data_IF_792749491638
#
_entry.id   IF_792749491638
#
_cell.length_a   1.000
_cell.length_b   1.000
_cell.length_c   1.000
_cell.angle_alpha   90.00
_cell.angle_beta   90.00
_cell.angle_gamma   90.00
#
_symmetry.space_group_name_H-M   'P 1'
#
loop_
_entity.id
_entity.type
_entity.pdbx_description
1 polymer ?
#
# COMPACT_ATOMS: atom_id res chain seq x y z
N UNK A 1 22.43 6.99 4.62
CA UNK A 1 22.37 6.42 5.83
C UNK A 1 21.46 6.74 6.79
N UNK A 2 20.32 7.92 6.54
CA UNK A 2 20.03 8.32 7.18
C UNK A 2 18.25 8.57 7.56
N UNK A 3 17.33 7.71 7.47
CA UNK A 3 16.10 7.60 7.62
C UNK A 3 15.64 6.67 8.80
N UNK A 4 16.60 7.09 10.03
CA UNK A 4 16.28 6.26 11.20
C UNK A 4 15.43 6.95 11.97
N UNK A 5 15.60 8.80 11.63
CA UNK A 5 15.13 9.47 12.95
C UNK A 5 13.65 10.45 12.44
N UNK A 6 13.40 10.08 10.99
CA UNK A 6 12.02 10.76 10.55
C UNK A 6 10.80 10.80 11.84
N UNK A 7 10.52 9.54 12.81
CA UNK A 7 9.79 9.39 13.68
C UNK A 7 10.11 9.12 14.84
N UNK A 8 11.14 10.05 15.35
CA UNK A 8 11.13 10.16 17.16
C UNK A 8 9.99 10.41 17.57
N UNK A 9 8.96 9.91 17.80
CA UNK A 9 7.83 10.04 18.72
C UNK A 9 7.91 9.82 19.81
N UNK A 10 7.78 10.77 20.94
CA UNK A 10 8.18 11.06 22.09
C UNK A 10 6.55 10.40 23.14
N UNK A 11 5.79 10.84 22.71
CA UNK A 11 4.37 11.13 23.55
C UNK A 11 3.22 11.30 22.91
N UNK A 12 2.05 10.93 22.94
CA UNK A 12 1.19 11.34 22.29
C UNK A 12 0.90 12.71 22.04
N UNK A 13 0.90 13.99 22.28
CA UNK A 13 0.83 15.09 21.92
C UNK A 13 1.99 15.42 20.80
N UNK A 14 3.13 14.67 20.89
CA UNK A 14 4.01 14.67 19.54
C UNK A 14 3.54 13.85 18.39
N UNK A 15 2.57 12.92 18.43
CA UNK A 15 2.08 11.93 17.92
C UNK A 15 1.13 12.75 16.90
N UNK A 16 0.43 13.39 17.60
CA UNK A 16 -0.80 13.98 17.35
C UNK A 16 -0.19 15.12 16.56
N UNK A 17 0.66 15.81 16.62
CA UNK A 17 1.06 17.10 15.66
C UNK A 17 1.93 16.95 14.84
N UNK A 18 2.63 15.65 14.61
CA UNK A 18 3.13 14.85 13.43
C UNK A 18 2.02 14.13 12.77
N UNK A 19 0.84 13.81 12.96
CA UNK A 19 -0.28 13.54 12.15
C UNK A 19 -0.76 14.28 11.51
N UNK A 20 -1.16 15.19 12.29
CA UNK A 20 -1.72 16.60 11.88
C UNK A 20 -0.73 16.88 10.71
N UNK A 21 0.07 17.36 11.07
CA UNK A 21 1.70 18.03 10.21
C UNK A 21 1.53 16.93 8.56
N UNK A 22 1.67 15.91 8.67
CA UNK A 22 2.16 14.80 7.71
C UNK A 22 0.82 14.81 7.24
N UNK A 23 -0.67 15.02 7.61
CA UNK A 23 -1.89 14.48 6.38
C UNK A 23 -2.27 15.96 6.05
N UNK A 24 -1.71 17.32 6.55
CA UNK A 24 -2.14 18.30 6.01
C UNK A 24 -1.25 18.69 4.82
N UNK A 25 0.33 17.96 4.43
CA UNK A 25 0.94 17.70 2.98
C UNK A 25 0.59 16.96 2.33
N UNK A 26 -0.54 16.05 2.61
CA UNK A 26 -1.27 15.97 1.27
C UNK A 26 -1.65 14.17 1.54
N UNK A 27 -1.88 13.96 0.49
CA UNK A 27 -2.27 12.10 0.12
C UNK A 27 -0.92 11.42 0.93
N UNK A 28 0.07 11.49 -0.28
CA UNK A 28 0.97 10.09 -0.41
C UNK A 28 2.01 10.77 1.04
N UNK A 29 2.39 12.09 1.72
CA UNK A 29 2.72 11.92 2.94
C UNK A 29 1.55 11.75 4.35
N UNK A 30 0.74 11.59 4.09
CA UNK A 30 -0.40 10.81 4.63
C UNK A 30 -0.01 9.04 5.04
N UNK A 31 -0.44 8.50 3.69
CA UNK A 31 0.10 7.24 3.30
C UNK A 31 1.18 6.71 3.95
N UNK A 32 2.59 7.70 3.70
CA UNK A 32 3.78 7.43 4.54
C UNK A 32 3.74 7.24 5.82
N UNK A 33 3.05 8.32 6.37
CA UNK A 33 3.09 8.86 8.13
C UNK A 33 2.31 7.53 8.75
N UNK A 34 1.14 7.06 7.81
CA UNK A 34 0.73 5.63 8.77
C UNK A 34 1.22 4.12 8.68
N UNK A 35 2.08 3.85 7.41
CA UNK A 35 3.26 3.43 6.78
C UNK A 35 4.38 3.23 8.10
N UNK A 36 4.41 4.24 8.09
CA UNK A 36 5.88 3.85 9.49
C UNK A 36 5.35 4.07 10.59
N UNK A 37 4.26 4.29 11.75
CA UNK A 37 3.42 3.96 12.25
C UNK A 37 3.62 2.87 12.59
N UNK A 38 2.78 2.10 11.61
CA UNK A 38 2.61 0.68 11.73
C UNK A 38 3.57 -0.15 11.07
N UNK A 39 4.66 0.03 10.56
CA UNK A 39 6.14 -0.80 10.95
C UNK A 39 6.55 -0.80 12.29
N UNK A 40 6.61 0.29 12.15
CA UNK A 40 7.64 1.21 13.51
C UNK A 40 6.79 0.83 15.00
N UNK A 41 6.16 1.00 15.19
CA UNK A 41 4.91 1.00 16.48
C UNK A 41 3.83 -0.58 16.66
N UNK A 42 3.74 -1.01 15.37
CA UNK A 42 2.03 -1.80 15.77
C UNK A 42 3.02 -3.09 15.37
N UNK A 43 4.16 -3.45 14.14
CA UNK A 43 4.84 -4.87 13.81
C UNK A 43 6.28 -4.81 14.53
N UNK A 44 6.95 -3.88 14.80
CA UNK A 44 7.92 -3.30 15.67
C UNK A 44 7.79 -3.07 17.04
N UNK A 45 9.26 -2.86 17.51
CA UNK A 45 9.50 -2.95 19.17
C UNK A 45 8.99 -1.64 20.00
N UNK A 46 9.42 -0.71 18.73
CA UNK A 46 8.86 1.00 19.68
C UNK A 46 7.86 1.20 19.95
N UNK A 47 7.68 1.68 21.35
CA UNK A 47 6.77 2.20 21.96
C UNK A 47 6.54 3.89 22.24
N UNK A 48 5.18 4.29 22.41
CA UNK A 48 4.97 5.83 22.31
C UNK A 48 4.51 6.11 23.78
N UNK A 49 4.93 7.00 24.85
CA UNK A 49 4.83 7.05 26.27
C UNK A 49 2.97 7.21 26.15
N UNK A 50 2.52 6.47 26.67
CA UNK A 50 1.34 6.83 27.29
C UNK A 50 -0.21 6.46 25.96
N UNK A 51 0.62 6.05 24.97
CA UNK A 51 -0.72 5.28 24.03
C UNK A 51 -0.31 4.13 23.75
N UNK A 52 -1.49 3.17 23.68
CA UNK A 52 -1.34 1.84 23.14
C UNK A 52 -1.20 1.58 22.01
N UNK A 53 -0.82 -0.37 21.27
CA UNK A 53 -0.65 0.00 20.21
C UNK A 53 -2.03 -0.30 19.48
N UNK A 54 -3.28 0.07 20.43
CA UNK A 54 -4.77 -0.04 19.66
C UNK A 54 -4.71 1.34 19.35
N UNK A 55 -4.18 2.40 20.32
CA UNK A 55 -4.82 3.71 19.47
C UNK A 55 -3.63 4.25 18.29
N UNK A 56 -2.58 3.56 18.21
CA UNK A 56 -1.68 3.81 16.99
C UNK A 56 -2.08 3.56 16.17
N UNK A 57 -2.80 1.78 15.92
CA UNK A 57 -3.70 0.84 15.04
C UNK A 57 -4.81 1.73 14.24
N UNK A 58 -5.81 2.26 15.27
CA UNK A 58 -7.02 2.85 15.00
C UNK A 58 -6.52 4.49 14.38
N UNK A 59 -5.65 4.73 14.70
CA UNK A 59 -4.98 6.37 13.86
C UNK A 59 -4.36 5.86 12.41
N UNK A 60 -4.15 5.26 12.06
CA UNK A 60 -3.31 4.30 10.98
C UNK A 60 -4.97 4.02 10.00
N UNK A 61 -5.53 3.46 10.74
CA UNK A 61 -6.81 2.78 9.92
C UNK A 61 -7.98 3.89 9.11
N UNK A 62 -7.79 5.12 10.75
CA UNK A 62 -8.44 6.54 9.99
C UNK A 62 -8.00 7.31 8.84
N UNK A 63 -6.68 7.48 8.70
CA UNK A 63 -5.95 8.17 7.76
C UNK A 63 -5.76 6.98 6.54
N UNK A 64 -5.51 6.20 6.65
CA UNK A 64 -6.32 5.28 5.33
C UNK A 64 -7.95 5.24 4.74
N UNK A 65 -8.40 5.68 5.53
CA UNK A 65 -10.10 5.73 5.49
C UNK A 65 -10.49 6.79 4.70
N UNK A 66 -9.96 8.27 5.05
CA UNK A 66 -9.88 9.28 4.85
C UNK A 66 -8.86 9.56 3.26
N UNK A 67 -7.97 9.09 3.27
CA UNK A 67 -7.11 9.02 1.82
C UNK A 67 -7.71 8.39 1.07
N UNK A 68 -8.36 7.30 1.38
CA UNK A 68 -9.44 6.33 0.21
C UNK A 68 -10.37 7.61 -0.20
N UNK A 69 -11.03 8.04 0.83
CA UNK A 69 -12.05 9.26 0.40
C UNK A 69 -11.48 10.21 -0.99
N UNK A 70 -9.80 10.17 -0.66
CA UNK A 70 -9.69 11.86 -1.57
C UNK A 70 -9.24 11.07 -2.70
N UNK A 71 -9.23 9.71 -3.37
CA UNK A 71 -8.39 9.10 -3.96
C UNK A 71 -6.98 8.41 -4.21
N UNK A 72 -6.85 8.29 -2.69
CA UNK A 72 -5.43 7.53 -2.44
C UNK A 72 -5.32 6.11 -2.62
N UNK A 73 -4.50 6.00 -3.57
CA UNK A 73 -4.62 4.45 -4.63
C UNK A 73 -3.88 3.37 -3.19
N UNK A 74 -2.46 3.83 -2.80
CA UNK A 74 -1.73 2.65 -2.01
C UNK A 74 -3.28 2.66 -0.86
N UNK A 75 -3.18 3.49 0.07
CA UNK A 75 -4.50 3.52 0.90
C UNK A 75 -5.31 2.65 0.51
N UNK A 76 -5.84 2.00 -0.26
CA UNK A 76 -6.62 0.94 -0.28
C UNK A 76 -6.00 -0.53 -0.36
N UNK A 77 -4.46 -0.30 -1.20
CA UNK A 77 -3.74 -1.92 -0.57
C UNK A 77 -3.56 -1.87 0.86
N UNK A 78 -3.14 -1.04 1.48
CA UNK A 78 -2.71 -0.66 3.03
C UNK A 78 -3.58 -1.44 3.67
N UNK A 79 -5.09 -0.93 3.35
CA UNK A 79 -6.24 -1.18 4.64
C UNK A 79 -6.60 -2.84 3.85
N UNK A 80 -6.56 -3.11 2.84
CA UNK A 80 -6.79 -4.31 2.31
C UNK A 80 -6.04 -5.45 2.99
N UNK A 81 -4.83 -5.13 3.20
CA UNK A 81 -3.92 -6.03 3.73
C UNK A 81 -4.62 -6.32 5.18
N UNK A 82 -4.86 -5.12 6.05
CA UNK A 82 -5.07 -5.05 7.29
C UNK A 82 -6.30 -6.39 7.26
N UNK A 83 -7.05 -6.46 6.65
CA UNK A 83 -8.42 -6.83 6.70
C UNK A 83 -8.24 -8.39 5.81
N UNK A 84 -6.85 -8.70 5.24
CA UNK A 84 -7.01 -10.10 4.31
C UNK A 84 -5.75 -10.42 5.79
N UNK A 85 -5.35 -10.19 6.96
CA UNK A 85 -4.58 -10.40 7.57
C UNK A 85 -5.49 -11.70 8.46
N UNK A 86 -5.51 -12.84 8.73
CA UNK A 86 -6.04 -13.84 9.69
C UNK A 86 -6.19 -13.51 11.18
N UNK A 87 -5.01 -12.79 11.71
CA UNK A 87 -4.18 -12.56 12.63
C UNK A 87 -4.25 -11.54 13.15
N UNK A 88 -5.13 -10.77 13.06
CA UNK A 88 -4.82 -9.09 12.90
C UNK A 88 -6.22 -9.23 14.45
N UNK A 89 -5.07 -8.39 15.38
CA UNK A 89 -6.13 -8.59 16.98
C UNK A 89 -6.30 -7.10 16.77
N UNK A 90 -6.20 -6.21 16.15
CA UNK A 90 -6.92 -4.67 16.30
C UNK A 90 -8.17 -4.84 15.75
N UNK A 91 -7.87 -5.36 14.11
CA UNK A 91 -9.33 -5.46 13.28
C UNK A 91 -9.92 -6.65 13.15
N UNK A 92 -11.12 -6.75 13.10
CA UNK A 92 -11.95 -7.76 12.34
C UNK A 92 -11.36 -8.44 11.25
N UNK A 93 -11.03 -9.44 10.63
CA UNK A 93 -10.73 -9.76 9.00
C UNK A 93 -12.41 -10.02 8.27
N UNK A 94 -12.09 -9.61 7.66
CA UNK A 94 -12.79 -9.17 6.32
C UNK A 94 -12.12 -9.55 4.40
N UNK A 95 -12.39 -10.65 4.58
CA UNK A 95 -12.07 -10.97 3.09
C UNK A 95 -12.45 -10.50 2.34
N UNK A 96 -13.70 -10.66 2.16
CA UNK A 96 -14.49 -9.93 0.66
C UNK A 96 -14.35 -8.56 1.09
N UNK A 97 -14.20 -7.64 1.44
CA UNK A 97 -13.96 -6.18 1.65
C UNK A 97 -12.31 -5.82 1.05
N UNK A 98 -11.50 -7.06 1.98
CA UNK A 98 -10.16 -6.81 1.83
C UNK A 98 -10.07 -7.03 0.44
N UNK A 99 -10.33 -8.51 -0.60
CA UNK A 99 -10.38 -8.58 -1.79
C UNK A 99 -10.50 -7.96 -2.90
N UNK A 100 -11.80 -7.03 -2.72
CA UNK A 100 -11.82 -6.05 -2.94
C UNK A 100 -11.41 -4.71 -3.16
N UNK A 101 -11.12 -4.22 -2.20
CA UNK A 101 -9.90 -2.81 -1.77
C UNK A 101 -8.52 -3.61 -2.72
N UNK A 102 -8.17 -4.72 -2.83
CA UNK A 102 -6.79 -5.32 -3.45
C UNK A 102 -6.92 -5.19 -4.60
N UNK A 103 -8.34 -5.60 -5.20
CA UNK A 103 -8.79 -5.50 -6.72
C UNK A 103 -8.36 -3.83 -7.33
N UNK A 104 -9.30 -3.04 -6.92
CA UNK A 104 -9.27 -1.79 -7.24
C UNK A 104 -8.21 -0.91 -7.39
N UNK A 105 -7.64 -1.46 -5.97
CA UNK A 105 -5.92 -0.71 -6.00
C UNK A 105 -5.01 -1.10 -7.01
N UNK A 106 -4.79 -2.45 -7.82
CA UNK A 106 -4.21 -3.22 -8.76
C UNK A 106 -4.85 -2.12 -10.05
N UNK A 107 -6.00 -2.33 -10.38
CA UNK A 107 -6.66 -1.45 -10.99
C UNK A 107 -6.31 -0.09 -11.56
N UNK A 108 -6.33 0.39 -10.49
CA UNK A 108 -5.60 1.80 -10.36
C UNK A 108 -4.23 1.90 -10.35
N UNK A 109 -3.31 0.95 -11.00
CA UNK A 109 -2.01 0.75 -11.11
C UNK A 109 -1.06 0.98 -9.81
N UNK A 110 -1.45 0.45 -8.58
CA UNK A 110 -1.13 0.54 -7.34
C UNK A 110 0.67 -0.71 -7.39
N UNK A 111 1.61 -0.29 -7.77
CA UNK A 111 2.37 -1.26 -7.69
C UNK A 111 2.56 -2.13 -6.39
N UNK A 112 2.11 -1.49 -5.15
CA UNK A 112 2.29 -2.91 -4.52
C UNK A 112 1.23 -3.90 -4.57
N UNK A 113 -0.15 -3.60 -4.76
CA UNK A 113 -1.54 -4.40 -5.30
C UNK A 113 -0.99 -5.11 -5.98
N UNK A 114 -0.58 -4.74 -7.66
CA UNK A 114 -0.10 -5.51 -8.55
C UNK A 114 1.00 -6.53 -8.23
N UNK A 115 1.83 -5.92 -7.10
CA UNK A 115 3.06 -6.83 -7.02
C UNK A 115 1.90 -8.11 -6.06
N UNK A 116 1.33 -8.05 -5.24
CA UNK A 116 0.92 -8.93 -4.52
C UNK A 116 0.30 -10.12 -5.28
N UNK A 117 -0.68 -9.17 -6.42
CA UNK A 117 -1.32 -10.16 -7.67
C UNK A 117 -0.40 -11.06 -8.04
N UNK A 118 1.31 -10.23 -8.42
CA UNK A 118 2.57 -11.31 -8.99
C UNK A 118 2.83 -12.03 -8.26
N UNK A 119 2.76 -12.02 -7.25
CA UNK A 119 3.36 -13.17 -5.93
C UNK A 119 2.76 -14.02 -6.20
N UNK A 120 0.58 -14.13 -5.93
CA UNK A 120 -0.47 -14.73 -6.46
C UNK A 120 -0.52 -15.32 -7.31
N UNK A 121 -0.25 -15.23 -8.17
CA UNK A 121 -0.07 -16.02 -9.19
C UNK A 121 0.82 -16.62 -9.65
N UNK A 122 2.33 -16.43 -8.89
CA UNK A 122 3.71 -16.99 -9.47
C UNK A 122 3.32 -18.59 -8.74
N UNK A 123 2.54 -18.34 -7.26
CA UNK A 123 2.50 -19.50 -6.59
C UNK A 123 1.38 -20.28 -6.89
N UNK A 124 0.73 -20.29 -7.80
CA UNK A 124 -0.28 -20.99 -8.26
C UNK A 124 0.01 -21.28 -10.09
N UNK A 125 1.37 -21.07 -10.34
CA UNK A 125 1.95 -21.89 -11.45
C UNK A 125 1.52 -21.02 -12.60
N UNK A 126 1.14 -19.87 -12.41
CA UNK A 126 0.51 -19.05 -13.95
C UNK A 126 1.49 -17.78 -13.68
N UNK A 127 2.54 -18.44 -14.41
CA UNK A 127 4.08 -17.49 -15.15
C UNK A 127 3.35 -16.40 -15.76
N UNK A 128 2.57 -16.78 -16.69
CA UNK A 128 1.92 -15.17 -17.88
C UNK A 128 1.34 -14.14 -16.85
N UNK A 129 0.44 -14.67 -15.81
CA UNK A 129 -0.56 -13.84 -15.34
C UNK A 129 1.04 -13.12 -14.50
N UNK A 130 1.52 -13.81 -13.75
CA UNK A 130 2.12 -13.25 -12.57
C UNK A 130 3.42 -12.18 -13.36
N UNK A 131 4.37 -12.85 -14.54
CA UNK A 131 5.07 -11.63 -15.10
C UNK A 131 4.23 -10.27 -15.87
N UNK A 132 2.28 -11.03 -15.97
CA UNK A 132 2.03 -9.50 -16.44
C UNK A 132 1.74 -8.12 -14.84
N UNK A 133 1.84 -9.06 -13.93
CA UNK A 133 0.92 -8.14 -12.37
C UNK A 133 2.70 -7.63 -12.32
N UNK A 134 3.42 -8.72 -12.37
CA UNK A 134 4.97 -7.91 -11.96
C UNK A 134 5.11 -6.92 -12.91
N UNK A 135 5.15 -6.82 -14.22
CA UNK A 135 5.12 -5.52 -15.57
C UNK A 135 4.69 -4.52 -14.86
N UNK A 136 3.16 -4.94 -14.36
CA UNK A 136 1.81 -3.54 -14.23
C UNK A 136 2.41 -2.87 -13.06
N UNK A 137 3.22 -3.44 -11.98
CA UNK A 137 3.81 -3.00 -10.64
C UNK A 137 4.93 -2.11 -10.83
N UNK A 138 5.60 -2.47 -11.97
CA UNK A 138 7.20 -1.61 -12.35
C UNK A 138 6.38 -0.34 -13.17
N UNK A 139 4.98 -0.30 -14.02
CA UNK A 139 4.48 0.90 -14.41
C UNK A 139 3.68 1.39 -13.33
N UNK A 140 3.25 1.35 -12.48
CA UNK A 140 2.64 2.24 -12.03
C UNK A 140 3.24 3.22 -10.79
N UNK A 141 4.49 2.70 -10.67
CA UNK A 141 5.84 3.55 -10.28
C UNK A 141 6.85 4.25 -11.17
N UNK A 142 5.73 4.29 -12.57
CA UNK A 142 6.52 5.50 -13.39
C UNK A 142 5.73 6.53 -13.83
N UNK A 143 6.44 7.72 -14.79
CA UNK A 143 5.62 8.29 -14.72
C UNK A 143 5.33 8.29 -16.25
N UNK A 144 4.49 9.34 -16.88
CA UNK A 144 3.86 9.10 -18.17
C UNK A 144 4.64 8.66 -19.58
N UNK A 145 6.18 9.11 -19.46
CA UNK A 145 7.52 9.45 -20.53
C UNK A 145 7.64 7.63 -20.08
N UNK A 146 7.68 7.83 -18.69
CA UNK A 146 8.59 5.84 -18.50
C UNK A 146 7.94 4.74 -18.80
N UNK A 147 6.55 5.28 -18.64
CA UNK A 147 5.61 3.85 -19.08
C UNK A 147 5.19 4.09 -21.01
N UNK A 148 5.74 5.35 -21.62
CA UNK A 148 5.72 5.25 -22.96
C UNK A 148 6.80 4.42 -23.27
N UNK A 149 8.01 4.90 -22.23
CA UNK A 149 9.08 4.27 -22.84
C UNK A 149 9.40 2.96 -22.59
N UNK A 150 9.02 2.39 -21.60
CA UNK A 150 9.05 0.93 -20.94
C UNK A 150 7.84 0.10 -22.14
N UNK A 151 6.67 0.58 -22.62
CA UNK A 151 5.98 0.09 -23.84
C UNK A 151 6.78 -0.42 -25.03
N UNK A 152 7.28 1.12 -25.73
CA UNK A 152 8.50 1.28 -26.71
C UNK A 152 9.77 0.07 -26.53
N UNK A 153 10.23 -0.43 -25.41
CA UNK A 153 11.14 -1.20 -25.21
C UNK A 153 11.25 -2.83 -24.84
N UNK A 154 9.93 -2.72 -24.57
CA UNK A 154 9.44 -4.37 -24.73
C UNK A 154 8.32 -4.81 -25.32
N UNK A 155 8.69 -5.08 -26.07
CA UNK A 155 8.01 -5.68 -27.44
C UNK A 155 7.04 -6.85 -26.74
N UNK A 156 8.06 -7.85 -25.87
CA UNK A 156 7.77 -9.17 -25.87
C UNK A 156 6.29 -8.82 -24.32
N UNK A 157 6.48 -8.20 -23.46
CA UNK A 157 5.57 -7.71 -22.66
C UNK A 157 4.32 -6.58 -23.24
N UNK A 158 4.86 -5.92 -23.88
CA UNK A 158 2.97 -6.05 -25.13
C UNK A 158 2.36 -6.91 -25.49
N UNK A 159 2.67 -7.61 -26.42
CA UNK A 159 2.37 -9.21 -26.65
C UNK A 159 1.33 -9.90 -25.68
N UNK A 160 2.10 -10.48 -24.46
CA UNK A 160 1.34 -10.62 -23.31
C UNK A 160 0.66 -9.72 -22.82
N UNK A 161 0.49 -8.16 -23.05
CA UNK A 161 -0.86 -7.70 -22.56
C UNK A 161 -2.23 -7.24 -23.65
N UNK A 162 -1.95 -7.35 -25.02
CA UNK A 162 -2.60 -7.76 -26.08
C UNK A 162 -3.93 -8.97 -25.51
N UNK A 163 -2.81 -10.11 -25.75
CA UNK A 163 -3.66 -11.19 -25.10
C UNK A 163 -4.03 -11.60 -24.01
N UNK A 164 -4.37 -10.76 -23.12
CA UNK A 164 -5.04 -10.60 -21.57
C UNK A 164 -6.11 -9.57 -21.75
N UNK A 165 -5.87 -8.43 -22.51
CA UNK A 165 -6.90 -7.51 -22.51
C UNK A 165 -8.45 -7.65 -23.99
N UNK A 166 -7.68 -8.06 -24.67
CA UNK A 166 -8.53 -8.79 -26.08
C UNK A 166 -8.84 -10.04 -25.93
N UNK A 167 -9.06 -11.22 -25.20
CA UNK A 167 -8.93 -11.99 -24.97
C UNK A 167 -10.19 -12.27 -23.49
#
# INVERSE_FOLDING_TARGET
>A
MESKNFLNIKNKLDLIKKVEFMTSLGIYQSELMASVLMENYIYGNNQIDSVSKQDIFNICIKIYCEQIKKGGINSKYYLAEQLLKRKNIYLNPDKHLGEFLINIAAYENSSKACGYFSDKFYKRNRKDLSDFWAWKSTIGCLDETGIILNLLFNEQKREVMLKIYYN
#
